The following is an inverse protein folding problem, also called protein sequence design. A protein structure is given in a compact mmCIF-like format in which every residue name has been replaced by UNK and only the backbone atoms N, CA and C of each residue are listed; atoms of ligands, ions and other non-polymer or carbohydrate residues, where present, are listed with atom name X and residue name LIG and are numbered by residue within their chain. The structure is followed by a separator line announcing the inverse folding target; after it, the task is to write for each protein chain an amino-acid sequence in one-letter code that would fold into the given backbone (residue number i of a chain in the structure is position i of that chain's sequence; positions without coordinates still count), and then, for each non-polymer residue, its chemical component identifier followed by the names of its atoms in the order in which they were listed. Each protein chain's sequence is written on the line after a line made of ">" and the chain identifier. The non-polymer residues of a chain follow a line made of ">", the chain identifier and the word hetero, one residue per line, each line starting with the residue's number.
data_IF_025177187134
#
_entry.id   IF_025177187134
#
_cell.length_a   1.000
_cell.length_b   1.000
_cell.length_c   1.000
_cell.angle_alpha   90.00
_cell.angle_beta   90.00
_cell.angle_gamma   90.00
#
_symmetry.space_group_name_H-M   'P 1'
#
loop_
_entity.id
_entity.type
_entity.pdbx_description
1 polymer ?
#
# COMPACT_ATOMS: atom_id res chain seq x y z
N UNK A 1 -16.52 11.64 -29.09
CA UNK A 1 -16.16 13.09 -27.74
C UNK A 1 -15.52 12.67 -27.03
N UNK A 2 -14.31 12.93 -27.01
CA UNK A 2 -13.44 12.63 -25.66
C UNK A 2 -13.30 13.96 -24.89
N UNK A 3 -14.01 13.61 -23.72
CA UNK A 3 -13.94 14.44 -22.22
C UNK A 3 -12.35 14.33 -21.57
N UNK A 4 -11.99 15.18 -22.38
CA UNK A 4 -10.66 15.74 -21.29
C UNK A 4 -11.10 15.86 -19.96
N UNK A 5 -10.64 15.46 -19.27
CA UNK A 5 -11.12 15.27 -17.70
C UNK A 5 -9.59 16.34 -17.34
N UNK A 6 -9.77 17.54 -17.27
CA UNK A 6 -8.55 18.48 -16.70
C UNK A 6 -8.40 18.34 -15.24
N UNK A 7 -7.80 17.44 -14.53
CA UNK A 7 -7.13 17.41 -13.28
C UNK A 7 -6.56 18.98 -12.71
N UNK A 8 -7.72 19.45 -12.35
CA UNK A 8 -7.45 20.75 -11.84
C UNK A 8 -6.34 20.34 -10.48
N UNK A 9 -5.06 20.47 -10.33
CA UNK A 9 -4.49 20.62 -9.19
C UNK A 9 -4.42 21.78 -8.43
N UNK A 10 -5.30 21.82 -7.13
CA UNK A 10 -5.04 22.84 -6.53
C UNK A 10 -4.45 23.04 -5.64
N UNK A 11 -3.21 23.50 -5.81
CA UNK A 11 -1.73 24.20 -5.08
C UNK A 11 -2.11 24.77 -3.62
N UNK A 12 -2.99 23.85 -3.35
CA UNK A 12 -2.71 24.03 -1.44
C UNK A 12 -2.10 22.93 -0.78
N UNK A 13 -1.39 23.57 0.05
CA UNK A 13 -0.40 22.34 -0.07
C UNK A 13 -1.01 21.59 1.87
N UNK A 14 -2.75 21.61 1.63
CA UNK A 14 -3.54 21.01 2.85
C UNK A 14 -4.58 19.70 1.88
N UNK A 15 -4.50 20.12 0.33
CA UNK A 15 -5.55 19.05 -0.07
C UNK A 15 -4.93 18.17 -1.51
N UNK A 16 -3.59 17.45 -1.02
CA UNK A 16 -3.70 16.12 -2.00
C UNK A 16 -4.80 15.81 -2.79
N UNK A 17 -4.91 15.89 -4.15
CA UNK A 17 -5.66 15.10 -4.91
C UNK A 17 -5.82 13.90 -4.59
N UNK A 18 -6.60 13.21 -4.33
CA UNK A 18 -6.27 11.33 -4.28
C UNK A 18 -7.73 10.77 -4.67
N UNK A 19 -7.29 9.13 -5.35
CA UNK A 19 -8.45 8.55 -6.02
C UNK A 19 -7.75 7.07 -5.82
N UNK A 20 -8.41 6.46 -5.65
CA UNK A 20 -8.82 5.14 -5.96
C UNK A 20 -8.73 4.70 -7.53
N UNK A 21 -9.15 4.96 -8.40
CA UNK A 21 -8.75 4.73 -9.67
C UNK A 21 -7.31 5.41 -10.30
N UNK A 22 -6.79 4.36 -10.71
CA UNK A 22 -5.50 4.81 -11.60
C UNK A 22 -5.92 5.84 -12.51
N UNK A 23 -6.73 6.06 -13.48
CA UNK A 23 -6.87 6.91 -14.67
C UNK A 23 -7.34 8.37 -14.32
N UNK A 24 -7.46 8.30 -13.07
CA UNK A 24 -7.74 9.63 -12.53
C UNK A 24 -5.90 10.45 -12.54
N UNK A 25 -5.13 9.45 -12.70
CA UNK A 25 -3.22 10.40 -12.41
C UNK A 25 -3.22 10.18 -13.91
N UNK A 26 -2.32 11.19 -14.44
CA UNK A 26 -1.58 11.25 -15.43
C UNK A 26 -0.59 10.27 -15.77
N UNK A 27 -0.16 9.91 -16.78
CA UNK A 27 0.90 8.87 -16.98
C UNK A 27 2.26 9.64 -16.86
N UNK A 28 3.23 10.16 -15.58
CA UNK A 28 4.69 10.56 -15.66
C UNK A 28 5.29 10.77 -16.77
N UNK A 29 5.71 11.56 -17.38
CA UNK A 29 6.67 11.83 -18.56
C UNK A 29 7.92 12.59 -17.94
N UNK A 30 8.57 12.16 -16.97
CA UNK A 30 9.90 12.68 -17.05
C UNK A 30 10.01 14.20 -16.13
N UNK A 31 9.30 15.18 -17.19
CA UNK A 31 9.12 16.44 -17.41
C UNK A 31 8.17 16.94 -16.15
N UNK A 32 7.53 16.66 -15.52
CA UNK A 32 6.51 16.80 -14.29
C UNK A 32 7.15 17.04 -13.39
N UNK A 33 6.62 18.13 -12.98
CA UNK A 33 7.43 18.98 -11.42
C UNK A 33 7.46 17.95 -10.48
N UNK A 34 6.27 16.77 -9.89
CA UNK A 34 6.52 15.90 -9.17
C UNK A 34 7.44 14.76 -9.22
N UNK A 35 7.89 14.41 -10.45
CA UNK A 35 8.10 13.18 -11.14
C UNK A 35 9.51 13.73 -11.51
N UNK A 36 9.94 14.86 -11.30
CA UNK A 36 11.76 15.74 -11.85
C UNK A 36 12.39 14.76 -11.41
N UNK A 37 12.87 14.18 -10.50
CA UNK A 37 13.91 13.88 -9.45
C UNK A 37 14.02 11.81 -9.78
N UNK A 38 12.44 11.91 -9.82
CA UNK A 38 12.32 10.13 -10.09
C UNK A 38 12.94 9.63 -11.50
N UNK A 39 13.99 8.44 -11.19
CA UNK A 39 14.13 7.83 -12.69
C UNK A 39 13.08 6.80 -12.93
N UNK A 40 12.49 6.80 -13.80
CA UNK A 40 11.15 6.33 -14.48
C UNK A 40 11.27 5.04 -14.65
N UNK A 41 12.58 4.64 -15.69
CA UNK A 41 13.00 3.58 -15.47
C UNK A 41 13.44 2.40 -14.51
N UNK A 42 13.16 3.18 -13.22
CA UNK A 42 13.33 1.90 -12.55
C UNK A 42 12.26 1.73 -11.49
N UNK A 43 11.21 2.41 -12.47
CA UNK A 43 9.94 1.97 -11.60
C UNK A 43 9.19 0.80 -12.58
N UNK A 44 9.97 -0.23 -13.41
CA UNK A 44 9.69 -1.29 -14.21
C UNK A 44 8.47 -1.11 -14.77
N UNK A 45 7.75 -0.20 -15.10
CA UNK A 45 6.56 0.10 -15.66
C UNK A 45 5.18 0.43 -14.79
N UNK A 46 6.00 0.99 -13.20
CA UNK A 46 5.16 0.82 -12.10
C UNK A 46 4.21 2.32 -12.52
N UNK A 47 4.97 3.13 -12.79
CA UNK A 47 4.68 4.37 -13.43
C UNK A 47 3.41 4.82 -14.54
N UNK A 48 3.00 3.54 -15.67
CA UNK A 48 2.77 3.82 -16.73
C UNK A 48 1.63 2.28 -16.80
N UNK A 49 2.14 0.98 -15.69
CA UNK A 49 1.03 -0.03 -16.15
C UNK A 49 1.85 -0.98 -16.58
N UNK A 50 2.93 -1.26 -17.61
CA UNK A 50 3.77 -2.16 -18.36
C UNK A 50 4.52 -2.61 -17.19
N UNK A 51 3.96 -3.03 -15.92
CA UNK A 51 5.19 -4.02 -15.25
C UNK A 51 4.89 -5.53 -15.36
N UNK A 52 5.56 -5.94 -14.91
CA UNK A 52 5.27 -7.74 -14.80
C UNK A 52 3.96 -8.09 -14.45
N UNK A 53 3.48 -9.83 -14.30
CA UNK A 53 2.38 -10.13 -13.87
C UNK A 53 2.31 -9.75 -12.53
N UNK A 54 1.28 -9.38 -12.20
CA UNK A 54 0.68 -9.29 -10.40
C UNK A 54 0.38 -10.35 -10.15
N UNK A 55 1.19 -10.60 -8.69
CA UNK A 55 0.49 -11.82 -7.52
C UNK A 55 0.55 -11.28 -6.37
N UNK A 56 0.12 -12.03 -5.09
CA UNK A 56 0.22 -11.41 -3.97
C UNK A 56 1.54 -11.82 -3.61
N UNK A 57 1.67 -10.92 -2.65
CA UNK A 57 2.92 -11.52 -1.64
C UNK A 57 2.54 -12.37 -0.77
N UNK A 58 3.72 -12.82 -0.56
CA UNK A 58 3.90 -14.04 0.78
C UNK A 58 3.83 -12.81 2.05
N UNK A 59 2.59 -13.43 2.95
CA UNK A 59 2.94 -12.52 4.33
C UNK A 59 2.54 -13.28 5.35
N UNK A 60 3.54 -13.47 5.98
CA UNK A 60 3.51 -14.18 7.04
C UNK A 60 3.70 -13.03 8.71
N UNK A 61 2.76 -13.97 9.20
CA UNK A 61 2.83 -13.37 11.12
C UNK A 61 3.73 -13.85 11.97
N UNK A 62 4.48 -13.41 12.65
CA UNK A 62 5.18 -14.20 13.78
C UNK A 62 4.61 -13.44 15.05
N UNK A 63 3.26 -13.80 15.59
CA UNK A 63 3.18 -13.21 16.55
C UNK A 63 3.20 -14.32 18.02
N UNK A 64 4.04 -14.25 19.03
CA UNK A 64 4.57 -14.37 20.53
C UNK A 64 3.30 -14.52 21.17
N UNK A 65 3.83 -16.14 21.98
CA UNK A 65 2.82 -16.32 23.00
C UNK A 65 2.11 -15.91 23.96
N UNK A 66 3.27 -14.87 24.34
CA UNK A 66 2.96 -13.77 25.44
C UNK A 66 2.07 -12.96 24.51
N UNK A 67 1.80 -12.72 23.29
CA UNK A 67 0.87 -12.30 22.85
C UNK A 67 -0.70 -12.04 22.82
N UNK A 68 -1.45 -11.25 23.48
CA UNK A 68 -2.78 -11.11 23.55
C UNK A 68 -3.89 -9.96 22.77
N UNK A 69 -4.70 -10.57 22.60
CA UNK A 69 -5.64 -9.98 22.04
C UNK A 69 -5.32 -9.77 20.66
N UNK A 70 -4.19 -10.23 20.06
CA UNK A 70 -3.66 -10.31 18.18
C UNK A 70 -4.24 -11.35 17.85
N UNK A 71 -4.85 -10.78 16.32
CA UNK A 71 -5.65 -11.63 15.43
C UNK A 71 -5.15 -11.04 14.42
N UNK A 72 -5.54 -11.86 12.91
CA UNK A 72 -5.00 -11.93 11.88
C UNK A 72 -6.11 -12.24 10.67
N UNK A 73 -6.26 -11.65 9.85
CA UNK A 73 -7.46 -12.09 8.56
C UNK A 73 -6.70 -11.78 7.14
N UNK A 74 -6.90 -12.52 6.08
CA UNK A 74 -6.81 -12.33 4.82
C UNK A 74 -7.73 -11.42 4.47
N UNK A 75 -7.82 -10.26 3.51
CA UNK A 75 -8.66 -9.43 3.21
C UNK A 75 -9.01 -9.92 2.07
N UNK A 76 -10.17 -9.94 1.19
CA UNK A 76 -10.27 -9.94 -0.35
C UNK A 76 -10.29 -9.13 -0.33
N UNK A 77 -10.13 -8.51 -2.26
CA UNK A 77 -10.14 -7.57 -2.87
C UNK A 77 -11.63 -6.89 -2.87
N UNK A 78 -12.22 -5.65 -2.79
CA UNK A 78 -13.26 -5.01 -2.25
C UNK A 78 -13.41 -5.23 -0.84
N UNK A 79 -13.01 -5.72 0.04
CA UNK A 79 -13.02 -5.71 1.47
C UNK A 79 -13.36 -4.01 1.69
N UNK A 80 -14.81 -3.55 2.69
CA UNK A 80 -14.49 -2.34 3.27
C UNK A 80 -13.25 -1.59 4.33
N UNK A 81 -12.90 -2.79 4.93
CA UNK A 81 -11.47 -2.49 5.70
C UNK A 81 -10.30 -1.69 5.01
N UNK A 82 -9.96 -2.05 3.54
CA UNK A 82 -9.17 -1.91 2.33
C UNK A 82 -9.52 -0.37 2.73
N UNK A 83 -8.57 0.74 2.12
CA UNK A 83 -8.66 1.93 1.91
C UNK A 83 -9.15 3.00 3.12
N UNK A 84 -9.28 2.35 4.30
CA UNK A 84 -10.40 3.22 5.43
C UNK A 84 -9.13 4.19 5.53
N UNK A 85 -7.79 4.02 5.59
CA UNK A 85 -6.69 4.82 5.94
C UNK A 85 -6.50 6.46 5.20
N UNK A 86 -6.84 5.83 3.93
CA UNK A 86 -6.77 7.43 2.98
C UNK A 86 -7.05 6.31 1.43
N UNK A 87 -6.99 7.18 0.72
CA UNK A 87 -6.83 6.73 -1.04
C UNK A 87 -5.66 7.22 -1.31
N UNK A 88 -5.06 6.46 -2.41
CA UNK A 88 -3.70 7.14 -3.29
C UNK A 88 -3.42 8.37 -3.73
N UNK A 89 -2.54 8.89 -3.30
CA UNK A 89 -2.13 10.79 -4.03
C UNK A 89 -1.39 10.57 -5.15
N UNK A 90 -0.60 9.55 -5.89
CA UNK A 90 -0.38 9.51 -7.03
C UNK A 90 -0.83 7.99 -7.64
N UNK A 91 0.14 8.34 -9.22
CA UNK A 91 -0.19 6.80 -10.23
C UNK A 91 0.48 6.03 -9.71
N UNK A 92 1.54 5.57 -8.76
CA UNK A 92 2.06 4.61 -8.54
C UNK A 92 1.36 3.66 -7.30
N UNK A 93 0.90 4.31 -6.70
CA UNK A 93 0.07 4.06 -5.24
C UNK A 93 -1.31 3.36 -6.21
N UNK A 94 -2.33 4.42 -6.86
CA UNK A 94 -3.44 4.04 -7.20
C UNK A 94 -3.33 2.58 -8.15
N UNK A 95 -2.37 2.34 -9.06
CA UNK A 95 -1.63 1.35 -9.60
C UNK A 95 -1.32 -0.01 -8.87
N UNK A 96 -0.76 0.51 -7.92
CA UNK A 96 -0.51 -0.37 -6.63
C UNK A 96 -1.98 -1.07 -6.41
N UNK A 97 -2.75 -0.26 -6.15
CA UNK A 97 -4.14 -0.34 -5.38
C UNK A 97 -5.22 -0.99 -6.29
N UNK A 98 -5.32 -0.62 -7.63
CA UNK A 98 -6.15 -1.45 -8.76
C UNK A 98 -5.32 -2.55 -9.30
N UNK A 99 -4.53 -2.99 -8.80
CA UNK A 99 -3.30 -4.81 -9.27
C UNK A 99 -3.49 -5.26 -8.14
N UNK A 100 -3.62 -5.03 -6.81
CA UNK A 100 -3.00 -5.91 -6.07
C UNK A 100 -4.45 -6.71 -6.01
N UNK A 101 -4.06 -8.17 -4.75
CA UNK A 101 -4.98 -9.37 -5.01
C UNK A 101 -5.72 -9.50 -3.46
N UNK A 102 -5.05 -8.74 -3.01
CA UNK A 102 -6.40 -8.27 -1.15
C UNK A 102 -5.21 -8.20 -0.34
N UNK A 103 -5.39 -8.00 0.83
CA UNK A 103 -4.63 -7.64 1.81
C UNK A 103 -4.62 -8.53 3.26
N UNK A 104 -4.24 -8.07 4.29
CA UNK A 104 -4.17 -8.66 5.56
C UNK A 104 -4.30 -7.82 6.61
N UNK A 105 -5.26 -8.38 7.33
CA UNK A 105 -5.55 -7.63 8.81
C UNK A 105 -4.50 -8.11 9.70
N UNK A 106 -3.89 -6.79 10.42
CA UNK A 106 -3.37 -7.48 12.11
C UNK A 106 -4.57 -6.66 12.94
N UNK A 107 -5.17 -7.58 13.38
CA UNK A 107 -5.79 -6.43 14.88
C UNK A 107 -5.17 -6.74 15.75
N UNK A 108 -5.20 -5.67 17.13
CA UNK A 108 -5.36 -5.60 18.39
C UNK A 108 -6.53 -5.42 18.93
N UNK A 109 -6.77 -6.28 20.24
CA UNK A 109 -8.41 -6.07 20.92
C UNK A 109 -7.78 -4.83 21.94
N UNK A 110 -9.03 -4.09 22.16
CA UNK A 110 -8.97 -3.39 23.65
C UNK A 110 -8.67 -3.64 24.81
N UNK A 111 -7.63 -2.96 25.38
CA UNK A 111 -7.62 -3.60 27.11
C UNK A 111 -5.91 -4.67 26.76
N UNK A 112 -5.71 -4.57 25.73
CA UNK A 112 -4.60 -5.80 25.73
C UNK A 112 -3.02 -4.67 25.99
N UNK A 113 -2.00 -5.34 26.44
CA UNK A 113 -0.81 -4.82 26.74
C UNK A 113 0.30 -6.17 26.10
N UNK A 114 0.63 -5.89 24.99
CA UNK A 114 1.88 -6.86 24.57
C UNK A 114 3.41 -6.21 24.80
N UNK A 115 3.76 -6.43 25.24
CA UNK A 115 5.79 -6.49 25.77
C UNK A 115 6.45 -6.53 24.43
N UNK A 116 5.93 -7.84 23.90
CA UNK A 116 7.21 -8.76 23.08
C UNK A 116 6.47 -8.05 21.26
N UNK A 117 7.18 -8.20 20.23
CA UNK A 117 7.20 -7.47 19.43
C UNK A 117 6.31 -8.68 18.24
N UNK A 118 5.22 -8.29 17.55
CA UNK A 118 4.58 -8.77 16.30
C UNK A 118 5.42 -8.37 15.20
N UNK A 119 6.20 -9.64 14.52
CA UNK A 119 6.79 -9.52 13.40
C UNK A 119 5.99 -10.07 12.08
N UNK A 120 5.70 -8.77 11.50
CA UNK A 120 5.40 -9.51 10.19
C UNK A 120 6.18 -9.23 8.70
N UNK A 121 6.53 -10.16 8.28
CA UNK A 121 7.44 -10.61 7.15
C UNK A 121 6.73 -10.47 5.92
N UNK A 122 6.78 -9.58 4.87
CA UNK A 122 6.51 -9.81 3.47
C UNK A 122 7.42 -10.23 2.39
N UNK A 123 7.65 -11.34 1.65
CA UNK A 123 8.04 -11.89 0.37
C UNK A 123 7.78 -11.63 -0.54
N UNK A 124 8.27 -11.15 -1.43
CA UNK A 124 8.01 -11.48 -2.82
C UNK A 124 8.32 -12.31 -3.73
N UNK A 125 7.69 -12.45 -5.01
CA UNK A 125 7.32 -14.02 -5.50
C UNK A 125 8.48 -14.23 -6.63
N UNK A 126 9.66 -13.75 -6.50
CA UNK A 126 10.85 -13.27 -8.00
C UNK A 126 11.07 -12.47 -8.31
N UNK A 127 11.99 -12.30 -9.07
CA UNK A 127 12.57 -11.12 -10.19
C UNK A 127 11.49 -10.20 -10.94
N UNK A 128 10.78 -12.00 -11.92
CA UNK A 128 10.25 -11.46 -12.58
C UNK A 128 8.68 -11.11 -12.70
N UNK A 129 8.18 -10.99 -10.94
CA UNK A 129 6.68 -11.02 -10.81
C UNK A 129 6.58 -9.90 -9.89
N UNK A 130 5.46 -8.82 -10.24
CA UNK A 130 5.65 -7.42 -9.32
C UNK A 130 4.89 -7.97 -8.52
N UNK A 131 4.51 -7.80 -6.96
CA UNK A 131 3.68 -8.25 -5.97
C UNK A 131 3.33 -6.94 -4.92
N UNK A 132 1.88 -6.46 -5.05
CA UNK A 132 0.88 -5.90 -4.32
C UNK A 132 -0.01 -6.60 -3.40
N UNK A 133 0.17 -5.94 -2.34
CA UNK A 133 -0.66 -5.81 -1.11
C UNK A 133 -0.97 -4.82 0.03
N UNK A 134 -1.98 -5.03 0.48
CA UNK A 134 -2.21 -3.90 1.53
C UNK A 134 -2.19 -4.68 3.15
N UNK A 135 -1.33 -4.07 3.85
CA UNK A 135 -1.48 -4.54 5.15
C UNK A 135 -2.47 -3.36 6.23
N UNK A 136 -3.67 -3.53 6.85
CA UNK A 136 -4.64 -3.11 7.45
C UNK A 136 -3.93 -3.62 9.09
N UNK A 137 -3.92 -2.64 9.56
CA UNK A 137 -3.48 -2.19 11.11
C UNK A 137 -4.97 -1.76 12.00
N UNK A 138 -5.52 -2.18 12.53
CA UNK A 138 -6.76 -2.09 13.46
C UNK A 138 -6.77 -2.17 14.77
N UNK A 139 -6.53 -0.96 15.65
CA UNK A 139 -5.82 -0.98 17.12
C UNK A 139 -7.24 -0.33 17.71
N UNK A 140 -7.83 -1.04 18.59
CA UNK A 140 -9.48 -0.90 19.10
C UNK A 140 -8.72 0.45 20.42
N UNK A 141 -8.40 1.55 20.55
CA UNK A 141 -7.81 2.47 21.35
C UNK A 141 -6.41 2.56 21.63
N UNK A 142 -5.60 3.79 22.68
CA UNK A 142 -4.98 4.02 22.54
C UNK A 142 -3.33 3.41 22.33
N UNK A 143 -3.06 3.13 21.49
CA UNK A 143 -1.60 2.44 20.62
C UNK A 143 -0.25 3.37 20.75
N UNK A 144 0.67 2.81 21.21
CA UNK A 144 1.98 3.15 21.04
C UNK A 144 3.29 1.82 20.00
N UNK A 145 2.98 1.95 18.80
CA UNK A 145 3.72 1.21 17.97
C UNK A 145 4.98 1.72 17.45
N UNK A 146 6.12 0.79 17.36
CA UNK A 146 7.54 1.25 17.14
C UNK A 146 7.38 0.67 15.52
N UNK A 147 7.15 0.65 14.85
CA UNK A 147 7.62 -0.03 13.35
C UNK A 147 9.25 0.24 13.03
N UNK A 148 9.36 -1.08 12.40
CA UNK A 148 11.11 -1.47 12.15
C UNK A 148 10.80 -2.10 11.17
N UNK A 149 10.87 -1.07 9.66
CA UNK A 149 11.13 -1.64 7.94
C UNK A 149 12.49 -2.52 7.92
N UNK A 150 12.94 -3.37 7.94
CA UNK A 150 14.14 -4.33 7.50
C UNK A 150 14.00 -4.75 6.15
N UNK A 151 14.57 -4.05 5.45
CA UNK A 151 14.79 -4.18 3.37
C UNK A 151 16.20 -5.27 3.69
N UNK A 152 15.86 -6.93 3.77
CA UNK A 152 16.81 -7.69 3.43
C UNK A 152 16.85 -7.93 1.63
N UNK A 153 16.81 -7.27 1.01
CA UNK A 153 17.46 -7.14 -0.59
C UNK A 153 18.01 -7.54 -0.40
N UNK A 154 18.37 -9.17 -0.86
CA UNK A 154 19.89 -10.27 -1.64
C UNK A 154 19.61 -10.16 -2.86
#
# INVERSE_FOLDING_TARGET
>A
MTTVKNATYHNNKGDLFSSFDVNDFDIPKGRDEVWRFVPLRRLRGLHDGTFAPVEAPDVRFDIPETANGVTTEALAVGDPRLGRAGAPVDRVSAQAWSAMKGGQLLKFAKNTVNTDAVTVTVTGRGDDVTTFGALVIEVDYSFSAFFHLDDKST
#
